data_IF_818347976453
#
_entry.id   IF_818347976453
#
_cell.length_a   1.000
_cell.length_b   1.000
_cell.length_c   1.000
_cell.angle_alpha   90.00
_cell.angle_beta   90.00
_cell.angle_gamma   90.00
#
_symmetry.space_group_name_H-M   'P 1'
#
loop_
_entity.id
_entity.type
_entity.pdbx_description
1 polymer ?
#
# COMPACT_ATOMS: atom_id res chain seq x y z
N UNK A 1 -18.73 -22.12 1.79
CA UNK A 1 -17.71 -20.78 2.14
C UNK A 1 -16.81 -21.37 3.41
N UNK A 2 -15.70 -20.87 2.92
CA UNK A 2 -14.88 -21.25 4.40
C UNK A 2 -15.33 -19.63 5.07
N UNK A 3 -15.67 -19.50 6.35
CA UNK A 3 -15.98 -18.52 7.31
C UNK A 3 -14.70 -18.27 8.31
N UNK A 4 -13.33 -18.60 8.09
CA UNK A 4 -12.68 -18.52 8.55
C UNK A 4 -11.37 -17.31 7.56
N UNK A 5 -12.18 -17.50 6.49
CA UNK A 5 -11.51 -16.77 5.79
C UNK A 5 -11.97 -15.18 5.37
N UNK A 6 -10.95 -13.95 5.83
CA UNK A 6 -11.19 -13.02 5.38
C UNK A 6 -11.94 -12.40 3.98
N UNK A 7 -13.28 -11.92 4.31
CA UNK A 7 -14.00 -11.41 2.98
C UNK A 7 -14.06 -9.99 2.56
N UNK A 8 -13.93 -9.57 1.22
CA UNK A 8 -14.35 -8.14 0.98
C UNK A 8 -15.52 -7.78 0.92
N UNK A 9 -16.11 -6.46 1.30
CA UNK A 9 -17.26 -6.28 0.58
C UNK A 9 -17.54 -6.74 -0.90
N UNK A 10 -18.59 -6.68 -1.26
CA UNK A 10 -19.19 -6.92 -2.87
C UNK A 10 -18.33 -5.69 -3.32
N UNK A 11 -17.85 -5.79 -4.28
CA UNK A 11 -17.18 -4.57 -5.14
C UNK A 11 -18.15 -4.24 -6.32
N UNK A 12 -18.10 -3.18 -7.12
CA UNK A 12 -19.27 -2.52 -7.97
C UNK A 12 -19.94 -3.38 -8.80
N UNK A 13 -19.27 -4.61 -9.05
CA UNK A 13 -19.96 -5.66 -10.45
C UNK A 13 -21.00 -6.66 -8.96
N UNK A 14 -20.33 -6.44 -7.79
CA UNK A 14 -21.05 -7.66 -7.27
C UNK A 14 -20.39 -8.69 -6.47
N UNK A 15 -19.22 -8.81 -7.53
CA UNK A 15 -18.50 -9.80 -6.80
C UNK A 15 -17.47 -9.85 -4.96
N UNK A 16 -17.46 -10.72 -4.44
CA UNK A 16 -17.08 -10.74 -3.03
C UNK A 16 -15.66 -11.92 -3.11
N UNK A 17 -14.36 -11.04 -2.43
CA UNK A 17 -13.93 -11.79 -2.73
C UNK A 17 -12.71 -12.21 -1.71
N UNK A 18 -11.97 -13.24 -1.82
CA UNK A 18 -11.40 -13.74 -0.02
C UNK A 18 -9.54 -12.75 -0.56
N UNK A 19 -9.15 -12.38 0.87
CA UNK A 19 -7.98 -11.81 1.01
C UNK A 19 -7.21 -12.38 2.11
N UNK A 20 -6.12 -12.07 1.88
CA UNK A 20 -4.69 -12.10 2.89
C UNK A 20 -4.30 -10.43 3.38
N UNK A 21 -4.30 -10.51 4.55
CA UNK A 21 -3.87 -9.22 5.50
C UNK A 21 -2.48 -9.51 5.19
N UNK A 22 -1.52 -9.08 5.18
CA UNK A 22 -0.07 -9.01 5.32
C UNK A 22 0.73 -7.90 6.15
N UNK A 23 0.91 -8.26 7.14
CA UNK A 23 1.65 -7.61 8.43
C UNK A 23 2.92 -8.29 8.67
N UNK A 24 4.22 -7.44 8.80
CA UNK A 24 5.49 -7.95 8.99
C UNK A 24 5.85 -7.61 10.46
N UNK A 25 5.46 -8.52 11.28
CA UNK A 25 6.43 -8.78 12.38
C UNK A 25 8.08 -8.04 12.78
N UNK A 26 7.82 -6.97 13.83
CA UNK A 26 8.45 -6.34 14.22
C UNK A 26 9.06 -5.18 13.25
N UNK A 27 7.41 -4.60 13.03
CA UNK A 27 8.08 -3.46 11.98
C UNK A 27 7.73 -1.92 13.08
N UNK A 28 8.45 -0.94 13.30
CA UNK A 28 8.75 -0.17 13.89
C UNK A 28 7.36 0.68 14.14
N UNK A 29 6.75 1.60 15.15
CA UNK A 29 5.81 2.31 14.85
C UNK A 29 5.91 3.55 14.07
N UNK A 30 6.74 4.16 13.59
CA UNK A 30 7.31 5.00 12.22
C UNK A 30 7.05 4.18 11.27
N UNK A 31 8.07 3.12 11.10
CA UNK A 31 7.62 2.31 9.75
C UNK A 31 5.85 2.07 9.29
N UNK A 32 5.31 1.84 10.34
CA UNK A 32 3.63 1.43 10.30
C UNK A 32 3.22 2.52 9.88
N UNK A 33 3.57 3.75 10.37
CA UNK A 33 2.68 5.21 10.04
C UNK A 33 2.94 5.69 8.91
N UNK A 34 4.11 5.54 8.48
CA UNK A 34 4.53 5.67 7.16
C UNK A 34 3.52 5.34 6.00
N UNK A 35 3.60 3.66 6.43
CA UNK A 35 3.21 3.07 5.18
C UNK A 35 1.55 2.92 4.96
N UNK A 36 1.30 3.71 6.48
CA UNK A 36 -0.53 4.13 6.90
C UNK A 36 -0.56 5.47 5.86
N UNK A 37 0.13 6.42 6.17
CA UNK A 37 -0.14 8.00 5.14
C UNK A 37 0.46 7.74 3.52
N UNK A 38 1.08 7.02 3.93
CA UNK A 38 1.38 6.12 2.23
C UNK A 38 0.69 5.69 1.49
N UNK A 39 -0.54 4.94 1.87
CA UNK A 39 -1.76 3.81 1.68
C UNK A 39 -3.05 4.60 1.63
N UNK A 40 -2.98 5.60 2.16
CA UNK A 40 -4.32 6.78 2.22
C UNK A 40 -4.97 7.09 0.10
N UNK A 41 -5.95 7.29 0.64
CA UNK A 41 -6.77 7.66 -0.06
C UNK A 41 -6.12 8.89 -1.23
N UNK A 42 -5.29 9.40 -0.62
CA UNK A 42 -4.70 11.09 -0.70
C UNK A 42 -3.59 11.61 -0.40
N UNK A 43 -2.71 10.52 -0.44
CA UNK A 43 -1.17 10.76 0.48
C UNK A 43 -0.66 12.20 0.26
N UNK A 44 -0.40 12.98 0.69
CA UNK A 44 0.69 14.32 0.55
C UNK A 44 2.59 13.72 1.09
N UNK A 45 2.80 13.84 -0.30
CA UNK A 45 4.50 13.09 0.00
C UNK A 45 5.59 14.83 -0.31
N UNK A 46 5.68 14.39 0.95
CA UNK A 46 6.80 15.42 1.21
C UNK A 46 7.76 16.05 -0.05
N UNK A 47 8.54 17.28 0.05
CA UNK A 47 9.70 17.26 -1.33
C UNK A 47 10.66 16.13 -1.14
N UNK A 48 10.71 15.57 -0.57
CA UNK A 48 11.99 14.92 -0.15
C UNK A 48 11.47 13.23 -0.65
N UNK A 49 10.53 12.93 -0.41
CA UNK A 49 10.08 11.69 -0.52
C UNK A 49 9.59 12.32 -2.54
N UNK A 50 9.26 12.93 -2.97
CA UNK A 50 9.13 12.80 -4.27
C UNK A 50 10.97 13.12 -5.14
N UNK A 51 11.38 13.39 -4.43
CA UNK A 51 12.44 14.01 -5.02
C UNK A 51 13.31 12.25 -5.63
N UNK A 52 13.32 11.44 -3.67
CA UNK A 52 13.19 10.11 -4.03
C UNK A 52 12.80 9.19 -5.25
N UNK A 53 11.40 8.99 -5.15
CA UNK A 53 10.76 8.99 -6.37
C UNK A 53 11.48 9.32 -7.94
N UNK A 54 11.61 10.91 -8.30
CA UNK A 54 12.35 11.48 -9.01
C UNK A 54 13.60 10.64 -9.76
N UNK A 55 14.70 10.44 -8.32
CA UNK A 55 15.92 9.65 -8.45
C UNK A 55 15.76 8.25 -8.96
N UNK A 56 14.78 7.29 -8.33
CA UNK A 56 15.01 6.45 -8.06
C UNK A 56 14.25 6.10 -9.85
N UNK A 57 13.30 6.81 -10.79
CA UNK A 57 12.71 6.73 -11.77
C UNK A 57 14.35 7.37 -12.80
N UNK A 58 14.48 8.57 -12.50
CA UNK A 58 16.27 8.22 -13.67
C UNK A 58 17.50 7.29 -13.67
N UNK A 59 17.05 6.62 -13.01
CA UNK A 59 17.93 5.14 -13.34
C UNK A 59 17.68 4.38 -14.19
N UNK A 60 16.38 4.44 -14.49
CA UNK A 60 15.81 4.05 -15.89
C UNK A 60 15.03 4.52 -17.11
N UNK A 61 16.54 5.86 -17.50
CA UNK A 61 16.20 7.15 -18.42
C UNK A 61 17.03 6.62 -19.35
N UNK A 62 18.05 5.79 -19.42
CA UNK A 62 18.70 5.22 -20.45
C UNK A 62 18.39 3.76 -21.26
N UNK A 63 17.30 2.86 -21.04
CA UNK A 63 16.86 1.97 -21.74
C UNK A 63 16.27 2.09 -23.32
#
# INVERSE_FOLDING_TARGET
CNDNEKKTKANADGHVNNYVQVSRDGTSDEERELRERLTGQNPDLTKEERLMIREYLEQYVER
#
